data_IF_397748600520
#
_entry.id   IF_397748600520
#
_cell.length_a   1.000
_cell.length_b   1.000
_cell.length_c   1.000
_cell.angle_alpha   90.00
_cell.angle_beta   90.00
_cell.angle_gamma   90.00
#
_symmetry.space_group_name_H-M   'P 1'
#
loop_
_entity.id
_entity.type
_entity.pdbx_description
1 polymer ?
#
# COMPACT_ATOMS: atom_id res chain seq x y z
N UNK A 1 17.49 -11.74 -28.58
CA UNK A 1 16.80 -11.16 -27.35
C UNK A 1 16.56 -10.75 -27.10
N UNK A 2 16.58 -10.95 -27.16
CA UNK A 2 16.88 -9.98 -26.32
C UNK A 2 16.47 -10.02 -25.37
N UNK A 3 16.33 -10.04 -26.15
CA UNK A 3 15.56 -10.00 -24.62
C UNK A 3 15.97 -8.93 -24.39
N UNK A 4 16.27 -9.00 -23.93
CA UNK A 4 16.31 -8.26 -23.27
C UNK A 4 15.53 -7.07 -23.01
N UNK A 5 14.75 -7.15 -23.96
CA UNK A 5 14.17 -6.11 -23.17
C UNK A 5 13.62 -6.15 -21.87
N UNK A 6 13.73 -6.79 -21.29
CA UNK A 6 13.74 -7.32 -20.23
C UNK A 6 14.40 -6.25 -19.24
N UNK A 7 15.47 -5.76 -19.55
CA UNK A 7 16.33 -4.80 -18.59
C UNK A 7 15.10 -3.57 -17.56
N UNK A 8 14.37 -3.08 -18.04
CA UNK A 8 13.70 -2.07 -17.26
C UNK A 8 12.55 -3.08 -16.05
N UNK A 9 12.06 -3.69 -16.42
CA UNK A 9 11.49 -4.72 -15.38
C UNK A 9 12.29 -4.98 -13.90
N UNK A 10 13.55 -5.55 -14.29
CA UNK A 10 14.06 -5.82 -13.19
C UNK A 10 14.13 -4.72 -12.21
N UNK A 11 14.75 -3.91 -12.68
CA UNK A 11 14.59 -2.23 -12.31
C UNK A 11 13.46 -1.89 -11.38
N UNK A 12 12.26 -2.08 -12.18
CA UNK A 12 11.06 -1.65 -11.04
C UNK A 12 10.82 -3.17 -10.03
N UNK A 13 11.31 -4.20 -10.19
CA UNK A 13 10.81 -5.41 -9.75
C UNK A 13 11.96 -4.64 -7.68
N UNK A 14 13.48 -4.48 -8.10
CA UNK A 14 14.02 -3.75 -7.58
C UNK A 14 13.81 -3.06 -6.57
N UNK A 15 12.24 -2.45 -6.73
CA UNK A 15 11.64 -1.39 -5.76
C UNK A 15 10.78 -1.77 -5.14
N UNK A 16 10.13 -3.47 -5.50
CA UNK A 16 8.96 -3.79 -4.37
C UNK A 16 9.45 -4.31 -3.24
N UNK A 17 8.99 -3.95 -2.02
CA UNK A 17 9.50 -4.17 -0.82
C UNK A 17 8.23 -5.18 -0.47
N UNK A 18 8.67 -6.15 0.78
CA UNK A 18 7.65 -7.09 1.45
C UNK A 18 6.72 -6.01 2.34
N UNK A 19 5.79 -6.36 2.30
CA UNK A 19 4.23 -6.06 3.12
C UNK A 19 5.55 -6.12 4.55
N UNK A 20 5.73 -7.07 5.36
CA UNK A 20 6.18 -6.91 6.60
C UNK A 20 7.77 -5.79 7.02
N UNK A 21 8.60 -5.87 5.40
CA UNK A 21 9.75 -4.85 5.82
C UNK A 21 9.44 -3.25 5.40
N UNK A 22 8.04 -3.33 4.82
CA UNK A 22 7.70 -1.97 4.64
C UNK A 22 6.56 -1.40 5.93
N UNK A 23 5.63 -2.30 6.77
CA UNK A 23 5.39 -2.04 8.25
C UNK A 23 6.50 -1.80 8.84
N UNK A 24 7.62 -2.03 9.40
CA UNK A 24 8.41 -1.60 9.68
C UNK A 24 9.21 0.18 9.69
N UNK A 25 8.60 -0.01 8.30
CA UNK A 25 9.12 1.39 8.44
C UNK A 25 8.23 2.69 8.37
N UNK A 26 7.04 2.31 8.98
CA UNK A 26 5.50 2.82 9.27
C UNK A 26 5.70 3.80 10.15
N UNK A 27 5.08 5.24 10.39
CA UNK A 27 5.70 6.26 11.06
C UNK A 27 4.61 6.35 11.63
N UNK A 28 3.35 6.55 10.85
CA UNK A 28 2.19 7.27 11.25
C UNK A 28 0.97 6.97 10.83
N UNK A 29 -0.04 6.09 11.14
CA UNK A 29 -1.20 4.84 10.74
C UNK A 29 -2.07 5.83 10.71
N UNK A 30 -3.18 5.82 10.13
CA UNK A 30 -4.39 6.67 10.06
C UNK A 30 -5.68 4.83 10.18
N UNK A 31 -6.52 5.20 10.93
CA UNK A 31 -7.24 4.31 10.63
C UNK A 31 -8.24 4.26 9.94
N UNK A 32 -8.45 3.70 8.80
CA UNK A 32 -9.58 3.66 7.71
C UNK A 32 -11.39 3.70 8.87
N UNK A 33 -12.12 4.50 8.30
CA UNK A 33 -13.28 4.76 9.00
C UNK A 33 -14.45 3.98 8.23
N UNK A 34 -14.68 2.73 9.39
CA UNK A 34 -15.88 1.40 8.11
C UNK A 34 -16.82 2.62 7.91
N UNK A 35 -17.02 2.55 6.66
CA UNK A 35 -18.11 2.82 6.17
C UNK A 35 -19.77 2.84 6.32
N UNK A 36 -20.79 3.88 6.97
CA UNK A 36 -21.89 3.25 6.95
C UNK A 36 -22.82 2.40 6.30
N UNK A 37 -22.74 2.93 5.04
CA UNK A 37 -23.47 1.62 4.17
C UNK A 37 -23.03 0.21 4.37
N UNK A 38 -21.63 0.04 4.18
CA UNK A 38 -21.03 -1.22 4.20
C UNK A 38 -21.39 -2.24 5.77
N UNK A 39 -21.25 -0.99 6.80
CA UNK A 39 -21.89 -1.51 8.14
C UNK A 39 -23.87 -2.33 8.12
N UNK A 40 -24.45 -1.33 7.62
CA UNK A 40 -25.59 -1.86 7.20
C UNK A 40 -26.10 -2.52 6.79
N UNK A 41 -24.96 -3.12 5.94
CA UNK A 41 -25.21 -4.01 4.27
C UNK A 41 -24.44 -5.65 5.22
N UNK A 42 -24.10 -5.29 6.23
CA UNK A 42 -22.97 -6.29 6.64
C UNK A 42 -21.79 -6.77 6.10
N UNK A 43 -21.08 -5.97 5.17
CA UNK A 43 -19.73 -5.97 4.78
C UNK A 43 -18.43 -5.74 5.38
N UNK A 44 -18.26 -6.84 5.28
CA UNK A 44 -16.72 -6.85 5.84
C UNK A 44 -15.48 -7.53 5.07
N UNK A 45 -14.52 -7.54 5.73
CA UNK A 45 -13.31 -8.76 5.12
C UNK A 45 -12.02 -7.54 4.88
N UNK A 46 -10.95 -8.64 3.96
CA UNK A 46 -9.49 -7.91 3.93
C UNK A 46 -9.62 -7.11 2.18
N UNK A 47 -8.95 -5.97 2.31
CA UNK A 47 -8.85 -5.07 1.38
C UNK A 47 -7.52 -5.27 1.21
N UNK A 48 -6.84 -5.47 -0.39
CA UNK A 48 -5.26 -5.67 -0.18
C UNK A 48 -5.17 -4.06 -1.61
N UNK A 49 -3.74 -3.55 -1.19
CA UNK A 49 -3.64 -2.43 -1.91
C UNK A 49 -2.03 -2.75 -2.35
N UNK A 50 -1.80 -1.92 -3.53
CA UNK A 50 -0.45 -1.84 -4.17
C UNK A 50 -0.40 -0.49 -3.61
N UNK A 51 0.65 -0.20 -2.71
CA UNK A 51 0.97 1.15 -2.50
C UNK A 51 2.28 1.91 -2.91
N UNK A 52 2.37 2.89 -3.70
CA UNK A 52 3.66 3.48 -3.97
C UNK A 52 3.99 4.69 -3.14
N UNK A 53 5.13 4.33 -2.22
CA UNK A 53 5.51 5.24 -1.44
C UNK A 53 7.02 5.85 -2.30
N UNK A 54 6.98 7.20 -1.96
CA UNK A 54 8.27 8.07 -2.38
C UNK A 54 9.23 8.09 -1.26
N UNK A 55 10.39 8.63 -2.18
CA UNK A 55 11.49 8.65 -1.17
C UNK A 55 11.24 9.75 -0.07
N UNK A 56 10.46 10.48 -0.09
CA UNK A 56 10.69 11.03 1.36
C UNK A 56 9.19 10.42 2.46
N UNK A 57 9.03 9.36 2.09
CA UNK A 57 7.95 8.20 2.74
C UNK A 57 6.28 8.46 2.89
N UNK A 58 6.14 9.09 1.19
CA UNK A 58 4.53 9.54 1.41
C UNK A 58 4.28 8.80 0.56
N UNK A 59 2.92 8.44 0.73
CA UNK A 59 2.03 7.53 -0.08
C UNK A 59 1.49 8.46 -1.66
N UNK A 60 1.98 8.17 -2.41
CA UNK A 60 1.40 8.93 -3.38
C UNK A 60 1.00 7.95 -4.75
N UNK A 61 0.62 6.39 -4.14
CA UNK A 61 -0.45 5.98 -5.32
C UNK A 61 -1.01 5.01 -4.87
N UNK A 62 -2.12 4.71 -4.86
CA UNK A 62 -2.55 3.29 -4.47
C UNK A 62 -3.69 2.58 -5.78
N UNK A 63 -3.74 1.30 -5.71
CA UNK A 63 -4.20 0.05 -6.23
C UNK A 63 -4.80 -0.84 -5.63
N UNK A 64 -6.27 -0.69 -5.71
CA UNK A 64 -6.96 -1.84 -5.13
C UNK A 64 -6.54 -3.33 -6.05
N UNK A 65 -6.17 -3.98 -5.29
CA UNK A 65 -5.76 -5.48 -6.02
C UNK A 65 -7.26 -6.33 -5.52
N UNK A 66 -7.42 -6.34 -4.80
CA UNK A 66 -8.80 -6.99 -4.04
C UNK A 66 -9.76 -6.65 -2.99
N UNK A 67 -10.58 -6.99 -3.22
CA UNK A 67 -11.61 -6.50 -2.01
C UNK A 67 -13.00 -6.14 -2.22
N UNK A 68 -13.72 -5.71 -1.37
CA UNK A 68 -15.32 -4.72 -1.85
C UNK A 68 -14.52 -3.25 -1.60
N UNK A 69 -14.98 -2.70 -3.05
CA UNK A 69 -15.38 -1.57 -3.01
C UNK A 69 -15.70 -0.28 -2.18
N UNK A 70 -16.34 -1.00 -1.99
CA UNK A 70 -16.82 0.62 -0.34
C UNK A 70 -15.65 0.39 0.47
N UNK A 71 -15.49 -0.55 1.15
CA UNK A 71 -14.36 -0.71 2.48
C UNK A 71 -12.68 -0.39 1.17
N UNK A 72 -12.50 -0.87 -0.14
CA UNK A 72 -11.27 -0.42 -0.84
C UNK A 72 -11.17 1.42 -0.48
N UNK A 73 -12.50 1.95 -1.20
CA UNK A 73 -12.14 3.23 -1.03
C UNK A 73 -11.89 4.25 0.49
N UNK A 74 -12.70 3.12 1.47
CA UNK A 74 -12.39 3.63 2.77
C UNK A 74 -10.66 3.63 3.28
N UNK A 75 -10.22 1.97 2.89
CA UNK A 75 -8.76 1.98 3.19
C UNK A 75 -7.82 2.68 1.96
N UNK A 76 -8.10 2.84 1.45
CA UNK A 76 -7.47 3.72 0.26
C UNK A 76 -7.23 5.51 0.94
N UNK A 77 -8.50 6.13 1.08
CA UNK A 77 -8.47 7.34 2.11
C UNK A 77 -7.83 7.08 3.49
N UNK A 78 -7.40 6.16 4.58
CA UNK A 78 -6.60 6.26 5.24
C UNK A 78 -5.40 5.93 5.08
N UNK A 79 -4.86 4.84 4.16
CA UNK A 79 -3.71 4.64 3.61
C UNK A 79 -2.82 6.08 3.10
N UNK A 80 -3.28 6.87 2.22
CA UNK A 80 -3.06 7.53 1.72
C UNK A 80 -2.31 9.02 2.74
N UNK A 81 -2.58 8.45 3.99
CA UNK A 81 -1.89 9.87 4.71
C UNK A 81 -1.26 9.06 5.75
N UNK A 82 -1.13 7.80 5.56
CA UNK A 82 0.23 7.46 6.00
C UNK A 82 1.46 7.46 5.97
N UNK A 83 2.63 7.55 7.03
CA UNK A 83 3.96 8.29 6.70
C UNK A 83 4.57 7.58 6.83
N UNK A 84 5.41 7.11 5.81
CA UNK A 84 6.51 5.97 6.33
C UNK A 84 8.33 6.41 6.65
N UNK A 85 9.06 6.01 6.80
CA UNK A 85 10.54 6.27 6.56
C UNK A 85 11.10 6.34 5.68
N UNK A 86 11.86 6.98 5.05
CA UNK A 86 12.77 6.27 3.68
C UNK A 86 12.80 5.06 3.50
N UNK A 87 13.04 4.42 2.63
CA UNK A 87 13.72 3.38 2.68
C UNK A 87 15.40 3.58 2.12
N UNK A 88 16.48 3.51 2.55
CA UNK A 88 17.33 3.52 2.11
C UNK A 88 18.11 2.49 1.12
N UNK A 89 18.40 2.38 0.63
CA UNK A 89 19.62 1.53 -0.37
C UNK A 89 21.09 2.13 -0.41
N UNK A 90 21.63 1.39 0.27
CA UNK A 90 23.45 2.09 0.20
C UNK A 90 23.15 3.90 0.69
N UNK A 91 22.36 4.19 1.36
CA UNK A 91 22.41 5.10 1.83
C UNK A 91 21.59 6.20 0.98
N UNK A 92 21.03 5.77 -0.09
CA UNK A 92 20.24 6.45 -0.91
C UNK A 92 18.66 6.08 -0.36
N UNK A 93 17.82 7.54 -0.59
CA UNK A 93 16.60 7.11 -0.17
C UNK A 93 15.85 6.39 -1.49
N UNK A 94 14.64 5.81 -1.55
CA UNK A 94 14.17 4.89 -2.51
C UNK A 94 12.71 5.03 -2.49
N UNK A 95 12.38 4.89 -3.99
CA UNK A 95 10.93 5.02 -4.10
C UNK A 95 10.80 3.10 -3.81
N UNK A 96 9.36 2.94 -3.15
CA UNK A 96 9.13 1.59 -3.09
C UNK A 96 7.88 1.15 -3.27
N UNK A 97 7.59 0.34 -3.61
CA UNK A 97 6.49 0.27 -4.17
C UNK A 97 6.09 -1.35 -2.59
N UNK A 98 4.95 -1.07 -2.38
CA UNK A 98 4.41 -2.73 -1.34
C UNK A 98 3.06 -3.01 -1.45
N UNK A 99 2.58 -4.26 -1.12
CA UNK A 99 1.13 -4.49 -0.61
C UNK A 99 0.76 -4.17 0.79
N UNK A 100 0.03 -3.52 0.89
CA UNK A 100 -1.37 -3.45 2.10
C UNK A 100 -2.23 -4.04 2.18
N UNK A 101 -2.24 -4.58 3.70
CA UNK A 101 -3.42 -5.40 3.84
C UNK A 101 -4.27 -4.45 4.62
N UNK A 102 -5.74 -4.15 4.68
CA UNK A 102 -6.66 -3.90 5.69
C UNK A 102 -7.42 -4.57 6.11
N UNK A 103 -8.27 -4.80 7.13
CA UNK A 103 -9.13 -6.00 7.42
C UNK A 103 -10.33 -4.89 8.17
N UNK A 104 -11.53 -5.15 7.67
CA UNK A 104 -12.94 -4.36 8.02
C UNK A 104 -13.31 -5.55 9.08
N UNK A 105 -14.00 -5.67 10.52
CA UNK A 105 -14.56 -6.37 10.77
C UNK A 105 -15.67 -5.61 11.41
N UNK A 106 -16.91 -5.80 11.37
CA UNK A 106 -18.31 -5.20 11.92
C UNK A 106 -17.79 -5.88 13.24
N UNK A 107 -18.86 -4.87 14.22
CA UNK A 107 -18.66 -5.09 15.24
C UNK A 107 -19.90 -6.47 16.07
#
# INVERSE_FOLDING_TARGET
MLTAASAPTPALQDTRVSQGVAQGLLIKRVQPVYPAQALSMHIQGAVELLATISKDGNVTNLKQLSGDAMLGRAAMDAVKQWKYRSYLLNGQPLEIQTQITVNFKAP
#
